data_IF_327465095698
#
_entry.id   IF_327465095698
#
_cell.length_a   1.000
_cell.length_b   1.000
_cell.length_c   1.000
_cell.angle_alpha   90.00
_cell.angle_beta   90.00
_cell.angle_gamma   90.00
#
_symmetry.space_group_name_H-M   'P 1'
#
loop_
_entity.id
_entity.type
_entity.pdbx_description
1 polymer ?
#
# COMPACT_ATOMS: atom_id res chain seq x y z
N UNK A 1 -36.15 -56.02 20.33
CA UNK A 1 -36.20 -55.64 18.66
C UNK A 1 -35.80 -56.24 17.71
N UNK A 2 -36.29 -56.84 16.98
CA UNK A 2 -35.98 -57.94 15.56
C UNK A 2 -34.71 -57.63 14.54
N UNK A 3 -33.97 -58.18 13.98
CA UNK A 3 -32.65 -57.92 13.31
C UNK A 3 -33.30 -56.52 12.74
N UNK A 4 -34.50 -57.09 11.60
CA UNK A 4 -35.11 -56.66 10.50
C UNK A 4 -35.30 -55.39 10.94
N UNK A 5 -35.57 -54.63 12.30
CA UNK A 5 -35.69 -53.24 12.98
C UNK A 5 -34.94 -52.11 12.80
N UNK A 6 -33.61 -52.90 12.95
CA UNK A 6 -32.67 -52.26 13.51
C UNK A 6 -31.72 -52.34 11.61
N UNK A 7 -32.28 -52.85 10.53
CA UNK A 7 -31.84 -52.81 9.20
C UNK A 7 -32.52 -51.69 8.93
N UNK A 8 -33.85 -51.70 9.06
CA UNK A 8 -34.72 -50.38 8.33
C UNK A 8 -34.03 -49.61 9.07
N UNK A 9 -34.10 -49.15 10.10
CA UNK A 9 -33.94 -47.50 10.41
C UNK A 9 -32.13 -47.73 10.37
N UNK A 10 -31.46 -48.36 9.85
CA UNK A 10 -29.76 -47.92 9.67
C UNK A 10 -30.28 -47.42 8.21
N UNK A 11 -31.18 -47.80 7.30
CA UNK A 11 -31.72 -47.73 5.83
C UNK A 11 -31.40 -46.12 6.23
N UNK A 12 -33.30 -46.09 6.72
CA UNK A 12 -33.21 -44.62 6.78
C UNK A 12 -32.60 -43.93 7.39
N UNK A 13 -31.41 -43.79 8.52
CA UNK A 13 -30.49 -42.69 8.58
C UNK A 13 -29.58 -42.75 7.70
N UNK A 14 -29.13 -43.78 7.11
CA UNK A 14 -28.33 -43.30 5.79
C UNK A 14 -28.76 -43.01 4.65
N UNK A 15 -29.91 -42.62 4.30
CA UNK A 15 -30.56 -41.89 3.36
C UNK A 15 -30.80 -40.65 3.66
N UNK A 16 -31.03 -40.13 4.53
CA UNK A 16 -31.44 -39.18 5.13
C UNK A 16 -29.71 -38.13 5.62
N UNK A 17 -29.08 -38.71 6.23
CA UNK A 17 -27.88 -38.30 5.50
C UNK A 17 -27.35 -37.93 4.62
N UNK A 18 -27.36 -38.40 3.58
CA UNK A 18 -26.69 -38.87 2.18
C UNK A 18 -28.07 -37.52 1.43
N UNK A 19 -29.10 -37.36 1.94
CA UNK A 19 -30.12 -36.10 1.59
C UNK A 19 -29.50 -34.69 1.96
N UNK A 20 -29.06 -34.80 3.03
CA UNK A 20 -28.75 -33.56 4.15
C UNK A 20 -27.23 -33.10 3.31
N UNK A 21 -26.72 -34.31 2.90
CA UNK A 21 -25.04 -34.10 2.26
C UNK A 21 -25.39 -33.32 1.19
N UNK A 22 -26.45 -34.16 0.27
CA UNK A 22 -27.21 -33.62 -1.01
C UNK A 22 -27.75 -31.99 -1.10
N UNK A 23 -27.93 -31.88 -0.06
CA UNK A 23 -28.96 -30.42 0.17
C UNK A 23 -27.66 -29.62 0.42
N UNK A 24 -26.85 -29.55 1.43
CA UNK A 24 -25.76 -28.98 1.66
C UNK A 24 -24.63 -29.04 0.63
N UNK A 25 -24.50 -30.04 -0.61
CA UNK A 25 -23.46 -29.63 -1.61
C UNK A 25 -24.26 -28.95 -2.84
N UNK A 26 -25.88 -28.88 -2.69
CA UNK A 26 -26.55 -28.29 -3.45
C UNK A 26 -26.48 -26.36 -2.92
N UNK A 27 -26.58 -26.30 -1.64
CA UNK A 27 -26.93 -24.75 -1.18
C UNK A 27 -25.41 -24.18 -1.33
N UNK A 28 -24.61 -25.27 -1.11
CA UNK A 28 -22.80 -24.85 -0.89
C UNK A 28 -22.78 -24.17 -2.77
N UNK A 29 -23.03 -24.53 -3.90
CA UNK A 29 -23.51 -24.85 -5.12
C UNK A 29 -24.70 -23.30 -5.45
N UNK A 30 -25.36 -23.02 -5.41
CA UNK A 30 -26.23 -22.12 -5.38
C UNK A 30 -26.52 -21.24 -4.60
N UNK A 31 -25.70 -21.07 -3.46
CA UNK A 31 -25.62 -19.78 -2.78
C UNK A 31 -24.07 -19.80 -3.08
N UNK A 32 -23.60 -19.75 -4.18
CA UNK A 32 -22.34 -19.18 -4.99
C UNK A 32 -23.24 -17.57 -5.58
N UNK A 33 -22.40 -16.93 -5.07
CA UNK A 33 -22.52 -15.35 -4.94
C UNK A 33 -23.07 -15.25 -6.42
N UNK A 34 -24.25 -14.59 -6.57
CA UNK A 34 -24.56 -13.93 -7.42
C UNK A 34 -23.65 -13.22 -8.46
N UNK A 35 -22.48 -13.72 -9.59
CA UNK A 35 -21.26 -13.03 -8.83
C UNK A 35 -21.02 -11.47 -9.47
N UNK A 36 -21.29 -10.73 -8.29
CA UNK A 36 -21.19 -9.15 -8.73
C UNK A 36 -20.11 -9.13 -9.44
N UNK A 37 -20.54 -8.84 -10.58
CA UNK A 37 -19.20 -8.77 -12.04
C UNK A 37 -18.74 -8.02 -11.31
N UNK A 38 -17.10 -8.25 -10.88
CA UNK A 38 -16.12 -7.59 -10.40
C UNK A 38 -16.18 -6.52 -11.45
N UNK A 39 -15.90 -5.26 -11.12
CA UNK A 39 -15.08 -3.98 -11.51
C UNK A 39 -14.00 -3.71 -11.32
N UNK A 40 -13.34 -2.86 -11.76
CA UNK A 40 -12.14 -2.64 -12.00
C UNK A 40 -11.68 -1.23 -12.35
N UNK A 41 -10.50 -0.74 -12.05
CA UNK A 41 -9.78 0.98 -11.81
C UNK A 41 -8.09 0.37 -11.91
N UNK A 42 -7.63 1.38 -12.64
CA UNK A 42 -6.40 1.68 -13.01
C UNK A 42 -5.98 3.33 -12.92
N UNK A 43 -4.36 3.28 -12.55
CA UNK A 43 -3.51 4.67 -13.17
C UNK A 43 -2.81 4.42 -14.01
N UNK A 44 -2.84 5.39 -14.83
CA UNK A 44 -1.52 5.46 -15.88
C UNK A 44 -0.42 5.23 -14.93
N UNK A 45 0.57 4.03 -15.54
CA UNK A 45 1.59 4.31 -15.11
C UNK A 45 2.96 5.25 -15.50
N UNK A 46 3.73 4.76 -14.40
CA UNK A 46 4.76 6.20 -14.47
C UNK A 46 6.39 5.66 -14.47
N UNK A 47 7.15 6.09 -14.86
CA UNK A 47 8.90 6.11 -14.73
C UNK A 47 9.58 6.18 -13.58
N UNK A 48 9.02 6.93 -12.05
CA UNK A 48 9.40 7.25 -11.45
C UNK A 48 9.93 6.21 -10.44
N UNK A 49 10.56 6.25 -9.56
CA UNK A 49 11.43 5.41 -8.89
C UNK A 49 10.87 4.98 -7.70
N UNK A 50 11.29 3.93 -6.75
CA UNK A 50 10.49 3.00 -5.80
C UNK A 50 9.30 3.84 -4.86
N UNK A 51 9.77 5.08 -5.03
CA UNK A 51 9.06 5.77 -3.99
C UNK A 51 7.56 6.23 -4.30
N UNK A 52 7.81 6.40 -5.71
CA UNK A 52 6.92 6.87 -6.72
C UNK A 52 5.77 5.90 -6.94
N UNK A 53 6.49 4.31 -7.48
CA UNK A 53 6.08 3.35 -7.62
C UNK A 53 5.17 2.60 -6.35
N UNK A 54 5.83 2.98 -5.03
CA UNK A 54 5.05 2.45 -3.75
C UNK A 54 3.47 3.55 -3.67
N UNK A 55 3.46 4.55 -4.26
CA UNK A 55 2.57 5.89 -3.51
C UNK A 55 1.46 5.18 -4.61
N UNK A 56 1.72 5.14 -5.95
CA UNK A 56 1.05 4.65 -6.92
C UNK A 56 0.12 3.38 -6.27
N UNK A 57 0.94 2.51 -6.46
CA UNK A 57 0.05 1.22 -5.41
C UNK A 57 -0.67 1.45 -4.51
N UNK A 58 -0.84 2.10 -3.38
CA UNK A 58 -1.25 2.48 -2.41
C UNK A 58 -2.19 3.27 -2.70
N UNK A 59 -2.42 4.63 -3.39
CA UNK A 59 -3.10 5.34 -3.56
C UNK A 59 -4.42 4.47 -4.59
N UNK A 60 -3.46 3.59 -5.81
CA UNK A 60 -4.63 3.02 -6.65
C UNK A 60 -5.39 1.94 -5.72
N UNK A 61 -4.50 1.08 -4.94
CA UNK A 61 -5.56 0.49 -3.67
C UNK A 61 -6.90 0.96 -3.10
N UNK A 62 -6.06 1.97 -2.75
CA UNK A 62 -7.06 2.81 -1.86
C UNK A 62 -8.19 3.74 -2.63
N UNK A 63 -7.69 3.61 -3.46
CA UNK A 63 -9.05 4.38 -4.57
C UNK A 63 -9.84 3.13 -5.39
N UNK A 64 -9.57 2.46 -5.18
CA UNK A 64 -9.93 0.75 -5.56
C UNK A 64 -11.21 0.54 -4.84
N UNK A 65 -10.68 0.37 -3.02
CA UNK A 65 -11.32 -0.07 -1.84
C UNK A 65 -12.48 1.33 -2.00
N UNK A 66 -11.93 2.62 -1.73
CA UNK A 66 -12.98 3.37 -1.71
C UNK A 66 -14.31 3.31 -2.65
N UNK A 67 -14.45 2.73 -3.62
CA UNK A 67 -15.26 2.68 -4.75
C UNK A 67 -15.93 1.28 -5.22
N UNK A 68 -15.20 0.01 -4.62
CA UNK A 68 -15.76 -1.43 -4.78
C UNK A 68 -15.05 -1.76 -5.57
N UNK A 69 -14.57 -1.20 -6.24
CA UNK A 69 -13.56 -1.55 -7.42
C UNK A 69 -11.94 -2.86 -7.25
N UNK A 70 -11.33 -3.61 -8.06
CA UNK A 70 -10.23 -4.55 -7.57
C UNK A 70 -9.21 -3.11 -8.53
N UNK A 71 -8.01 -2.98 -8.02
CA UNK A 71 -6.90 -1.96 -8.60
C UNK A 71 -6.20 -2.98 -9.32
N UNK A 72 -6.03 -2.10 -11.06
CA UNK A 72 -5.44 -3.73 -11.59
C UNK A 72 -4.13 -2.45 -12.83
N UNK A 73 -3.35 -3.28 -13.40
CA UNK A 73 -1.86 -2.58 -13.40
C UNK A 73 -2.35 -2.85 -15.59
N UNK A 74 -2.59 -1.92 -16.41
CA UNK A 74 -2.75 -2.12 -17.51
C UNK A 74 -2.24 -2.44 -18.36
N UNK A 75 -2.61 -3.02 -19.45
CA UNK A 75 -1.31 -4.02 -20.14
C UNK A 75 -0.66 -3.17 -21.26
N UNK A 76 -1.30 -2.13 -21.86
CA UNK A 76 -1.51 -1.53 -22.96
C UNK A 76 -0.17 0.02 -22.44
N UNK A 77 0.43 -0.13 -21.39
CA UNK A 77 1.59 1.05 -20.71
C UNK A 77 3.28 0.98 -21.18
N UNK A 78 2.90 1.65 -22.19
CA UNK A 78 5.08 1.95 -22.30
C UNK A 78 5.76 1.97 -20.89
N UNK A 79 5.57 2.29 -19.98
CA UNK A 79 6.04 1.59 -18.60
C UNK A 79 5.76 0.71 -17.86
N UNK A 80 5.15 -0.34 -18.62
CA UNK A 80 4.82 -1.92 -18.07
C UNK A 80 5.87 -2.35 -17.47
N UNK A 81 6.60 -3.02 -18.01
CA UNK A 81 7.79 -3.71 -17.84
C UNK A 81 8.83 -2.87 -16.91
N UNK A 82 9.03 -1.27 -16.71
CA UNK A 82 9.66 -0.95 -15.72
C UNK A 82 9.12 -1.16 -14.14
N UNK A 83 7.48 -0.59 -14.52
CA UNK A 83 6.40 -0.71 -13.54
C UNK A 83 6.85 -2.27 -12.64
N UNK A 84 6.70 -3.45 -13.50
CA UNK A 84 6.69 -4.83 -13.06
C UNK A 84 7.68 -5.35 -12.39
N UNK A 85 9.34 -4.85 -13.01
CA UNK A 85 10.57 -4.82 -12.52
C UNK A 85 10.73 -4.49 -10.60
N UNK A 86 10.08 -2.90 -11.14
CA UNK A 86 10.22 -2.74 -9.53
C UNK A 86 8.76 -2.97 -8.64
N UNK A 87 7.51 -3.76 -9.14
CA UNK A 87 6.99 -4.04 -8.15
C UNK A 87 7.65 -5.60 -7.84
N UNK A 88 8.25 -6.29 -8.19
CA UNK A 88 9.14 -7.48 -7.75
C UNK A 88 9.79 -6.91 -6.78
N UNK A 89 10.41 -6.13 -6.70
CA UNK A 89 11.56 -5.42 -5.65
C UNK A 89 10.62 -4.91 -4.55
N UNK A 90 9.42 -4.24 -4.52
CA UNK A 90 8.63 -3.82 -3.41
C UNK A 90 8.11 -5.40 -3.30
N UNK A 91 7.98 -6.27 -4.07
CA UNK A 91 6.98 -7.86 -3.49
C UNK A 91 7.84 -8.69 -2.09
N UNK A 92 9.47 -8.09 -2.63
CA UNK A 92 10.33 -8.72 -1.46
C UNK A 92 10.39 -7.57 -0.07
N UNK A 93 10.15 -6.08 -0.40
CA UNK A 93 10.10 -5.68 0.65
C UNK A 93 9.12 -5.78 1.17
N UNK A 94 8.15 -5.57 0.92
CA UNK A 94 6.72 -5.96 1.39
C UNK A 94 5.58 -6.77 0.78
N UNK A 95 5.83 -7.82 1.13
CA UNK A 95 5.41 -9.08 0.29
C UNK A 95 3.72 -8.82 0.11
N UNK A 96 3.02 -8.53 1.39
CA UNK A 96 1.56 -7.96 1.24
C UNK A 96 1.21 -6.91 0.37
N UNK A 97 1.85 -6.25 -0.13
CA UNK A 97 1.59 -5.28 -1.37
C UNK A 97 1.16 -6.14 -2.33
N UNK A 98 1.20 -7.10 -2.91
CA UNK A 98 0.73 -8.49 -4.10
C UNK A 98 -0.45 -8.51 -3.88
N UNK A 99 -1.38 -8.49 -2.76
CA UNK A 99 -2.81 -8.85 -2.66
C UNK A 99 -3.63 -7.13 -3.14
N UNK A 100 -2.75 -6.04 -3.14
CA UNK A 100 -3.44 -5.25 -3.76
C UNK A 100 -3.99 -5.02 -5.03
N UNK A 101 -3.11 -5.83 -5.80
CA UNK A 101 -3.52 -5.22 -7.65
C UNK A 101 -3.31 -6.57 -8.29
N UNK A 102 -3.82 -6.60 -9.58
CA UNK A 102 -3.54 -7.56 -10.27
C UNK A 102 -3.15 -7.29 -11.57
N UNK A 103 -2.32 -7.47 -12.52
CA UNK A 103 -1.86 -7.59 -13.57
C UNK A 103 -2.76 -8.01 -14.56
N UNK A 104 -3.20 -7.01 -15.59
CA UNK A 104 -3.98 -7.31 -17.03
C UNK A 104 -2.75 -8.24 -17.72
N UNK A 105 -3.76 -8.91 -18.41
CA UNK A 105 -2.64 -9.74 -19.17
C UNK A 105 -2.83 -9.43 -21.04
N UNK A 106 -3.80 -8.85 -21.09
CA UNK A 106 -4.52 -8.44 -22.66
C UNK A 106 -4.78 -7.65 -22.68
N UNK A 107 -4.79 -6.80 -23.89
CA UNK A 107 -5.26 -5.61 -24.09
C UNK A 107 -7.00 -5.36 -23.49
N UNK A 108 -7.68 -4.79 -22.80
CA UNK A 108 -9.48 -4.44 -22.62
C UNK A 108 -9.19 -3.23 -22.64
N UNK A 109 -10.77 -3.43 -23.50
CA UNK A 109 -11.40 -2.26 -23.32
C UNK A 109 -12.36 -1.11 -22.22
N UNK A 110 -11.30 -0.01 -22.11
CA UNK A 110 -11.61 1.04 -20.71
C UNK A 110 -11.80 2.07 -21.21
N UNK A 111 -12.52 2.83 -19.65
CA UNK A 111 -13.27 4.44 -20.35
C UNK A 111 -12.20 5.13 -19.49
N UNK A 112 -11.80 5.85 -20.32
CA UNK A 112 -10.83 6.82 -19.58
C UNK A 112 -11.72 7.93 -18.50
N UNK A 113 -11.13 8.25 -17.67
CA UNK A 113 -12.16 8.95 -17.02
C UNK A 113 -11.02 9.92 -16.33
N UNK A 114 -11.61 11.43 -16.64
CA UNK A 114 -10.70 12.63 -15.85
C UNK A 114 -10.35 12.60 -14.65
N UNK A 115 -9.14 12.65 -14.26
CA UNK A 115 -8.85 12.50 -12.58
C UNK A 115 -8.26 13.61 -12.41
N UNK A 116 -8.38 13.99 -11.16
CA UNK A 116 -6.97 15.07 -10.80
C UNK A 116 -6.61 15.94 -11.41
N UNK A 117 -7.38 16.67 -12.35
CA UNK A 117 -6.49 17.23 -13.52
C UNK A 117 -5.31 16.81 -14.08
N UNK A 118 -4.69 15.87 -14.18
CA UNK A 118 -3.81 15.22 -14.45
C UNK A 118 -2.76 15.87 -13.89
N UNK A 119 -2.89 16.55 -12.50
CA UNK A 119 -2.09 17.15 -11.66
C UNK A 119 -1.39 16.26 -10.84
N UNK A 120 0.12 16.71 -10.32
CA UNK A 120 0.53 15.79 -9.25
C UNK A 120 -0.30 16.38 -7.81
N UNK A 121 -0.26 15.14 -6.84
CA UNK A 121 -0.61 15.71 -5.80
C UNK A 121 -2.05 16.65 -5.29
N UNK A 122 -2.82 16.47 -6.21
CA UNK A 122 -4.38 16.89 -6.36
C UNK A 122 -5.37 15.99 -5.66
N UNK A 123 -5.70 15.88 -4.54
CA UNK A 123 -7.26 15.20 -3.93
C UNK A 123 -8.21 15.43 -5.35
N UNK A 124 -8.96 14.61 -5.71
CA UNK A 124 -10.27 14.50 -6.17
C UNK A 124 -10.63 13.46 -5.78
N UNK A 125 -12.18 13.44 -4.83
CA UNK A 125 -12.87 12.50 -4.47
C UNK A 125 -13.22 11.20 -5.24
N UNK A 126 -12.57 9.79 -4.69
CA UNK A 126 -13.47 8.56 -5.50
C UNK A 126 -14.57 7.95 -5.65
N UNK A 127 -15.15 9.27 -4.83
CA UNK A 127 -16.75 8.74 -4.16
C UNK A 127 -17.75 9.27 -5.71
N UNK A 128 -16.96 10.14 -6.27
CA UNK A 128 -17.85 10.63 -7.76
C UNK A 128 -17.54 9.66 -8.53
N UNK A 129 -17.04 8.50 -8.81
CA UNK A 129 -16.98 7.55 -9.95
C UNK A 129 -18.38 5.89 -9.63
N UNK A 130 -18.72 6.23 -8.07
CA UNK A 130 -19.50 5.34 -7.67
C UNK A 130 -20.57 5.36 -9.04
N UNK A 131 -21.06 6.51 -9.69
CA UNK A 131 -22.29 5.75 -10.62
C UNK A 131 -21.42 5.10 -11.77
N UNK A 132 -20.12 4.75 -12.28
CA UNK A 132 -19.57 4.44 -13.50
C UNK A 132 -19.89 3.05 -13.60
N UNK A 133 -20.19 2.78 -14.68
CA UNK A 133 -20.88 1.15 -14.91
C UNK A 133 -20.08 0.51 -15.51
N UNK A 134 -19.32 1.22 -16.19
CA UNK A 134 -18.02 0.67 -16.81
C UNK A 134 -17.13 -0.32 -16.25
N UNK A 135 -17.00 -1.71 -16.71
CA UNK A 135 -16.32 -2.66 -15.93
C UNK A 135 -14.58 -1.96 -15.78
N UNK A 136 -13.92 -1.69 -16.46
CA UNK A 136 -12.83 -1.42 -16.54
C UNK A 136 -12.42 0.26 -17.00
N UNK A 137 -12.43 1.21 -15.75
CA UNK A 137 -11.84 2.56 -15.73
C UNK A 137 -10.41 2.87 -15.58
N UNK A 138 -9.65 3.40 -16.78
CA UNK A 138 -8.32 4.27 -16.49
C UNK A 138 -8.46 5.37 -15.84
N UNK A 139 -7.85 5.77 -14.76
CA UNK A 139 -7.77 7.41 -14.21
C UNK A 139 -6.74 7.89 -15.35
N UNK A 140 -7.14 9.07 -15.84
CA UNK A 140 -6.22 10.05 -16.45
C UNK A 140 -5.34 10.80 -15.55
N UNK A 141 -4.48 10.05 -14.75
CA UNK A 141 -3.90 10.35 -13.68
C UNK A 141 -2.41 9.37 -12.91
N UNK A 142 -1.40 9.83 -13.86
CA UNK A 142 -0.17 9.26 -13.61
C UNK A 142 0.86 9.73 -12.06
N UNK A 143 0.87 10.67 -11.92
CA UNK A 143 1.59 10.98 -10.26
C UNK A 143 1.25 11.36 -9.67
N UNK A 144 0.54 10.38 -8.56
CA UNK A 144 -0.99 9.82 -7.58
C UNK A 144 -0.18 9.85 -6.05
N UNK A 145 0.23 11.40 -5.83
CA UNK A 145 0.74 11.09 -4.53
C UNK A 145 0.35 12.43 -3.87
N UNK A 146 -1.09 11.95 -3.60
CA UNK A 146 -1.63 12.65 -2.22
C UNK A 146 -2.09 11.82 -1.32
N UNK A 147 -1.81 11.83 0.09
CA UNK A 147 -2.39 10.71 0.76
C UNK A 147 -3.61 10.86 1.48
N UNK A 148 -4.24 11.37 1.33
CA UNK A 148 -6.03 11.50 1.36
C UNK A 148 -7.03 10.45 0.86
N UNK A 149 -6.00 9.71 -0.30
CA UNK A 149 -6.76 8.86 -0.80
C UNK A 149 -6.26 7.88 0.22
N UNK A 150 -5.21 7.48 0.95
CA UNK A 150 -5.49 6.20 1.84
C UNK A 150 -5.81 6.94 3.64
N UNK A 151 -5.77 8.39 4.02
CA UNK A 151 -5.53 8.49 5.12
C UNK A 151 -6.46 7.68 6.14
N UNK A 152 -8.13 7.63 5.52
CA UNK A 152 -8.81 6.90 6.52
C UNK A 152 -8.88 4.95 6.48
N UNK A 153 -8.19 5.06 6.23
CA UNK A 153 -6.95 2.63 5.71
C UNK A 153 -5.76 2.92 6.07
N UNK A 154 -5.09 4.02 6.81
CA UNK A 154 -3.85 3.85 7.61
C UNK A 154 -3.20 2.71 8.15
N UNK A 155 -4.07 1.78 9.26
CA UNK A 155 -3.79 0.73 9.93
C UNK A 155 -3.92 -0.39 8.48
N UNK A 156 -4.56 -0.33 7.32
CA UNK A 156 -4.20 -1.36 6.21
C UNK A 156 -3.02 -1.25 5.77
N UNK A 157 -2.96 -0.11 5.37
CA UNK A 157 -1.94 0.25 4.66
C UNK A 157 -0.81 -0.08 5.29
N UNK A 158 -0.58 0.38 6.71
CA UNK A 158 0.75 -0.65 7.48
C UNK A 158 0.36 -1.26 7.52
N UNK A 159 -0.22 -2.48 7.71
CA UNK A 159 -0.22 -3.79 7.03
C UNK A 159 -0.22 -4.15 5.54
N UNK A 160 -0.42 -3.62 4.98
CA UNK A 160 0.18 -3.79 3.43
C UNK A 160 1.82 -3.62 3.39
N UNK A 161 2.30 -2.22 4.34
CA UNK A 161 3.44 -2.28 4.30
C UNK A 161 4.87 -2.92 5.28
N UNK A 162 4.01 -3.73 5.65
CA UNK A 162 4.98 -4.52 6.60
C UNK A 162 6.04 -4.96 6.32
N UNK A 163 7.25 -5.07 6.99
CA UNK A 163 8.33 -5.48 6.11
C UNK A 163 8.39 -7.13 5.65
N UNK A 164 9.77 -7.40 4.97
CA UNK A 164 9.97 -8.84 4.66
C UNK A 164 10.91 -8.92 6.16
N UNK A 165 10.39 -10.84 6.42
CA UNK A 165 11.45 -11.12 7.46
C UNK A 165 12.85 -10.84 7.18
N UNK A 166 13.42 -11.21 5.93
CA UNK A 166 14.18 -11.10 5.51
C UNK A 166 14.82 -9.45 5.81
N UNK A 167 14.40 -8.52 4.98
CA UNK A 167 14.39 -7.39 5.55
C UNK A 167 14.49 -6.50 6.98
N UNK A 168 13.50 -7.21 7.59
CA UNK A 168 13.81 -6.90 9.05
C UNK A 168 14.98 -7.54 10.02
N UNK A 169 15.35 -8.59 9.40
CA UNK A 169 16.25 -9.34 10.21
C UNK A 169 17.92 -8.38 9.91
N UNK A 170 17.86 -8.22 8.56
CA UNK A 170 19.39 -7.66 7.74
C UNK A 170 19.03 -6.20 8.32
N UNK A 171 17.76 -5.44 8.67
CA UNK A 171 17.68 -4.15 9.07
C UNK A 171 18.03 -4.61 10.91
N UNK A 172 17.57 -5.20 11.38
CA UNK A 172 18.04 -5.36 13.11
C UNK A 172 19.91 -5.64 12.89
N UNK A 173 20.12 -6.39 12.18
CA UNK A 173 21.93 -6.88 12.17
C UNK A 173 22.55 -5.33 11.56
N UNK A 174 22.11 -4.43 10.82
CA UNK A 174 22.85 -3.36 10.38
C UNK A 174 22.19 -1.64 12.15
N UNK A 175 21.29 -2.27 12.75
CA UNK A 175 20.94 -1.75 13.45
C UNK A 175 22.24 -1.86 14.68
N UNK A 176 22.44 -3.39 15.07
CA UNK A 176 23.08 -3.66 16.05
C UNK A 176 24.63 -3.81 15.60
N UNK A 177 24.76 -3.75 15.09
CA UNK A 177 26.61 -3.00 14.19
C UNK A 177 27.23 -1.59 14.28
N UNK A 178 25.23 -0.70 14.78
CA UNK A 178 25.56 0.36 14.72
C UNK A 178 25.77 0.96 15.78
N UNK A 179 25.33 -0.15 16.80
CA UNK A 179 25.17 -0.03 18.86
C UNK A 179 26.44 -0.15 18.94
N UNK A 180 26.89 -1.74 18.40
CA UNK A 180 28.26 -2.00 18.60
C UNK A 180 29.87 -0.70 18.42
N UNK A 181 29.77 -0.09 17.12
CA UNK A 181 30.40 0.62 16.80
C UNK A 181 30.31 2.01 17.74
N UNK A 182 29.80 2.00 17.97
CA UNK A 182 29.06 3.53 19.34
C UNK A 182 29.77 3.46 20.36
N UNK A 183 29.31 2.24 20.98
CA UNK A 183 30.19 1.77 22.34
C UNK A 183 31.76 1.93 22.08
N UNK A 184 32.16 1.36 20.81
CA UNK A 184 34.34 1.88 21.38
C UNK A 184 34.60 2.96 21.35
N UNK A 185 34.01 3.89 20.95
CA UNK A 185 34.51 5.60 21.11
C UNK A 185 34.33 6.54 22.80
N UNK A 186 34.15 5.48 23.43
CA UNK A 186 34.33 5.42 25.40
C UNK A 186 32.90 6.05 25.55
N UNK A 187 32.54 5.22 26.68
CA UNK A 187 31.48 5.33 27.97
C UNK A 187 30.33 6.00 27.55
N UNK A 188 30.14 6.10 26.44
CA UNK A 188 28.28 6.62 26.00
C UNK A 188 27.98 6.40 24.65
N UNK A 189 26.92 4.97 24.87
CA UNK A 189 26.44 4.31 23.26
C UNK A 189 25.21 5.26 23.46
N UNK A 190 25.06 6.29 22.76
CA UNK A 190 23.67 6.54 22.53
C UNK A 190 22.57 5.67 22.38
N UNK A 191 22.83 4.20 21.86
CA UNK A 191 21.60 3.21 22.31
C UNK A 191 21.41 2.19 23.31
N UNK A 192 21.92 2.81 24.62
CA UNK A 192 22.26 2.34 26.08
C UNK A 192 20.89 2.94 26.85
N UNK A 193 20.26 3.99 26.47
CA UNK A 193 19.42 4.89 27.31
C UNK A 193 17.88 4.60 26.84
N UNK A 194 17.26 4.23 28.05
CA UNK A 194 15.90 3.87 27.75
C UNK A 194 14.88 4.46 27.25
N UNK A 195 15.05 5.89 26.94
CA UNK A 195 14.10 6.87 26.66
C UNK A 195 14.62 8.31 25.57
N UNK A 196 15.36 7.68 24.41
CA UNK A 196 15.53 8.73 23.83
C UNK A 196 14.84 8.78 22.46
N UNK A 197 14.29 10.06 22.38
CA UNK A 197 13.55 10.67 21.11
C UNK A 197 14.60 10.79 19.95
N UNK A 198 14.22 9.95 18.47
CA UNK A 198 15.30 10.01 17.92
C UNK A 198 14.53 10.93 16.69
N UNK A 199 15.32 11.70 16.18
CA UNK A 199 15.32 12.61 15.40
C UNK A 199 15.79 12.22 14.07
N UNK A 200 15.36 11.68 12.91
CA UNK A 200 15.98 10.94 11.56
C UNK A 200 15.62 12.59 10.77
N UNK A 201 16.84 12.63 9.89
CA UNK A 201 16.20 13.85 9.00
C UNK A 201 16.72 12.84 7.43
N UNK A 202 16.00 13.01 6.58
CA UNK A 202 16.28 12.75 5.48
C UNK A 202 16.36 14.18 4.37
N UNK A 203 17.51 14.08 3.83
CA UNK A 203 18.03 15.52 2.72
C UNK A 203 18.14 14.46 1.47
N UNK A 204 17.43 14.97 0.49
CA UNK A 204 17.52 14.63 -1.33
C UNK A 204 18.20 15.61 -1.68
N UNK A 205 19.06 15.25 -2.63
CA UNK A 205 20.44 16.12 -3.24
C UNK A 205 20.29 16.02 -5.39
N UNK A 206 21.09 15.18 -4.78
CA UNK A 206 21.15 14.35 -6.33
C UNK A 206 20.48 15.24 -7.37
N UNK A 207 19.00 14.97 -7.63
CA UNK A 207 18.24 15.37 -8.62
C UNK A 207 17.45 16.86 -8.69
N UNK A 208 17.73 17.16 -7.37
CA UNK A 208 17.38 18.39 -6.88
C UNK A 208 17.91 19.45 -7.11
N UNK A 209 19.27 19.05 -6.58
CA UNK A 209 20.61 20.23 -6.87
C UNK A 209 20.07 20.55 -8.56
N UNK A 210 20.32 19.82 -9.46
CA UNK A 210 20.45 19.51 -10.59
C UNK A 210 19.26 20.77 -10.98
N UNK A 211 18.02 20.54 -10.42
CA UNK A 211 16.65 21.35 -10.62
C UNK A 211 16.59 22.72 -9.86
N UNK A 212 17.57 23.10 -8.63
CA UNK A 212 17.72 23.75 -8.13
C UNK A 212 16.22 23.79 -6.93
N UNK A 213 16.26 22.98 -6.42
CA UNK A 213 14.97 22.85 -5.58
C UNK A 213 15.37 21.99 -4.47
N UNK A 214 16.67 21.74 -4.18
CA UNK A 214 17.65 21.23 -2.98
C UNK A 214 17.67 22.04 -1.77
N UNK A 215 17.01 21.86 -0.29
CA UNK A 215 16.98 22.54 0.76
C UNK A 215 18.58 22.62 0.60
N UNK A 216 19.37 23.37 1.81
CA UNK A 216 20.31 23.63 1.93
C UNK A 216 20.65 22.65 3.23
N UNK A 217 21.68 21.97 3.44
CA UNK A 217 21.98 21.01 4.48
C UNK A 217 22.26 21.92 5.94
N UNK A 218 23.16 22.86 5.57
CA UNK A 218 23.45 23.28 6.68
C UNK A 218 21.99 24.03 7.33
N UNK A 219 21.33 24.66 6.68
CA UNK A 219 20.15 25.07 7.26
C UNK A 219 18.91 23.86 7.85
N UNK A 220 18.77 22.97 7.19
CA UNK A 220 18.35 21.93 7.46
C UNK A 220 19.09 21.22 8.91
N UNK A 221 20.02 21.03 9.19
CA UNK A 221 20.73 20.60 10.66
C UNK A 221 20.70 21.78 11.65
N UNK A 222 20.78 22.69 11.18
CA UNK A 222 20.26 24.27 11.98
C UNK A 222 19.07 23.39 12.39
N UNK A 223 17.81 23.47 11.57
CA UNK A 223 16.58 23.64 11.77
C UNK A 223 16.30 21.91 12.72
N UNK A 224 17.08 20.81 12.42
CA UNK A 224 16.90 19.97 13.26
C UNK A 224 17.65 19.80 14.74
N UNK A 225 18.24 20.57 14.70
CA UNK A 225 18.94 20.98 16.39
C UNK A 225 18.38 21.85 17.26
N UNK A 226 17.36 22.41 16.53
CA UNK A 226 16.40 23.41 17.60
C UNK A 226 15.00 22.47 17.97
N UNK A 227 14.66 22.00 16.87
CA UNK A 227 13.72 21.01 17.32
C UNK A 227 13.94 20.15 18.36
N UNK A 228 15.31 19.44 18.13
CA UNK A 228 15.66 18.44 19.48
C UNK A 228 15.95 19.32 20.53
N UNK A 229 16.06 20.61 20.56
CA UNK A 229 16.64 21.46 21.84
C UNK A 229 15.37 21.98 22.51
N UNK A 230 13.96 21.54 21.80
CA UNK A 230 12.76 22.41 21.90
C UNK A 230 12.87 23.49 22.20
N UNK A 231 13.62 24.28 21.47
CA UNK A 231 13.40 25.36 21.13
C UNK A 231 12.51 25.94 19.95
N UNK A 232 11.84 24.86 18.91
CA UNK A 232 10.99 24.84 18.16
C UNK A 232 10.06 23.83 18.54
N UNK A 233 8.73 24.03 18.43
CA UNK A 233 7.57 23.04 18.63
C UNK A 233 7.18 23.03 17.21
N UNK A 234 7.48 21.80 16.64
CA UNK A 234 7.34 20.86 15.18
C UNK A 234 5.71 20.69 15.38
N UNK A 235 4.74 20.80 14.69
CA UNK A 235 3.40 19.72 14.35
C UNK A 235 4.07 19.30 13.35
N UNK A 236 4.13 18.13 13.78
CA UNK A 236 4.46 16.92 12.50
C UNK A 236 2.83 16.41 11.87
N UNK A 237 2.36 17.63 11.44
CA UNK A 237 1.42 16.87 10.60
C UNK A 237 1.67 16.45 9.18
N UNK A 238 2.12 15.26 9.12
CA UNK A 238 2.53 14.09 7.76
C UNK A 238 1.69 14.89 6.51
N UNK A 239 1.89 15.93 6.39
CA UNK A 239 1.15 16.36 5.20
C UNK A 239 1.77 15.91 4.08
N UNK A 240 1.71 15.14 3.15
CA UNK A 240 2.30 14.06 2.25
C UNK A 240 1.64 15.06 0.97
N UNK A 241 2.39 16.16 1.23
CA UNK A 241 1.74 16.92 -0.16
C UNK A 241 3.77 16.99 -0.90
N UNK A 242 3.58 16.29 -2.14
CA UNK A 242 4.69 16.67 -2.83
C UNK A 242 5.87 15.67 -3.05
N UNK A 243 5.57 14.53 -2.44
CA UNK A 243 6.62 13.91 -2.37
C UNK A 243 7.94 13.80 -1.56
N UNK A 244 7.50 14.89 -0.47
CA UNK A 244 8.64 15.07 0.71
C UNK A 244 8.15 14.59 1.75
N UNK A 245 8.80 13.82 2.49
CA UNK A 245 8.76 14.09 3.91
C UNK A 245 9.74 15.29 4.58
N UNK A 246 8.93 16.50 3.80
CA UNK A 246 9.02 18.01 4.38
C UNK A 246 8.37 18.33 5.37
N UNK A 247 8.68 18.36 6.45
CA UNK A 247 8.25 19.26 7.68
C UNK A 247 8.24 20.78 6.95
N UNK A 248 7.36 21.66 7.21
CA UNK A 248 7.32 23.28 7.35
C UNK A 248 8.19 23.79 8.81
N UNK A 249 8.25 24.55 9.11
CA UNK A 249 8.35 25.46 9.60
C UNK A 249 7.19 26.52 10.05
N UNK A 250 6.85 26.49 11.05
CA UNK A 250 6.02 27.85 11.40
C UNK A 250 6.57 28.85 12.02
N UNK A 251 6.76 29.78 11.48
CA UNK A 251 7.29 31.52 12.47
C UNK A 251 6.35 31.96 13.24
#
# INVERSE_FOLDING_TARGET
MDSSCKSLLAVVVFVQFCFILWIHSWLMRNTGDEAVEKKYVALHLNDGRMGNQLFHMINGYAIARTIGRIHYLPYEDRFRDLVVQRLKQLERVFPAIKRTYVIDKSETNRTLVKFANKSCCVYDDPKRLLNYDDKYLLLDFAWVQNPRYFEGMIEEVREILEFSPSVVSEGNHLLDMLKLNSSSLGNFSFWDRPQQSTLCIHIRRTDFLERNISTNMMDTVVAANDIARGMVSFYLKGTFHDGLFGGGVLH
#
